data_IF_148459578585
#
_entry.id   IF_148459578585
#
_cell.length_a   1.000
_cell.length_b   1.000
_cell.length_c   1.000
_cell.angle_alpha   90.00
_cell.angle_beta   90.00
_cell.angle_gamma   90.00
#
_symmetry.space_group_name_H-M   'P 1'
#
loop_
_entity.id
_entity.type
_entity.pdbx_description
1 polymer ?
#
# COMPACT_ATOMS: atom_id res chain seq x y z
N UNK A 1 18.45 -3.00 -4.01
CA UNK A 1 17.22 -2.56 -3.96
C UNK A 1 16.52 -1.60 -4.99
N UNK A 2 15.53 -2.51 -5.72
CA UNK A 2 14.92 -0.84 -6.77
C UNK A 2 13.68 -0.20 -6.07
N UNK A 3 13.94 1.22 -6.63
CA UNK A 3 12.77 2.34 -6.43
C UNK A 3 11.54 1.77 -7.36
N UNK A 4 10.62 2.13 -5.85
CA UNK A 4 9.25 1.74 -6.54
C UNK A 4 8.51 3.03 -5.67
N UNK A 5 7.69 3.57 -6.63
CA UNK A 5 6.44 4.46 -6.12
C UNK A 5 4.81 3.95 -6.20
N UNK A 6 3.85 4.77 -6.21
CA UNK A 6 2.37 4.64 -6.26
C UNK A 6 1.37 5.14 -7.50
N UNK A 7 0.95 4.91 -8.03
CA UNK A 7 -0.22 4.89 -8.75
C UNK A 7 -0.84 6.26 -8.01
N UNK A 8 -0.95 5.99 -6.84
CA UNK A 8 -1.62 7.14 -5.48
C UNK A 8 -0.79 8.54 -6.01
N UNK A 9 0.39 8.72 -6.45
CA UNK A 9 0.83 9.89 -6.63
C UNK A 9 0.12 10.80 -7.33
N UNK A 10 -0.77 10.16 -8.37
CA UNK A 10 -1.74 11.10 -9.15
C UNK A 10 -2.89 10.60 -8.84
N UNK A 11 -3.48 10.35 -7.86
CA UNK A 11 -4.84 9.68 -7.87
C UNK A 11 -5.99 10.77 -7.85
N UNK A 12 -5.66 11.73 -7.46
CA UNK A 12 -6.80 13.28 -7.13
C UNK A 12 -6.35 14.29 -8.51
N UNK A 13 -5.09 13.96 -8.99
CA UNK A 13 -4.86 14.77 -10.22
C UNK A 13 -5.31 14.52 -11.33
N UNK A 14 -5.77 13.35 -11.78
CA UNK A 14 -6.09 12.33 -12.83
C UNK A 14 -7.40 11.53 -12.34
N UNK A 15 -8.50 11.38 -13.37
CA UNK A 15 -10.05 10.63 -13.19
C UNK A 15 -9.52 9.38 -12.75
N UNK A 16 -8.42 8.42 -13.44
CA UNK A 16 -8.73 7.30 -13.60
C UNK A 16 -6.87 6.60 -12.99
N UNK A 17 -7.19 5.60 -12.74
CA UNK A 17 -5.36 4.58 -12.61
C UNK A 17 -4.96 4.37 -14.05
N UNK A 18 -5.65 4.05 -14.96
CA UNK A 18 -5.43 4.28 -16.05
C UNK A 18 -4.11 5.78 -16.04
N UNK A 19 -4.75 6.52 -16.32
CA UNK A 19 -4.20 7.54 -16.85
C UNK A 19 -2.91 8.77 -15.64
N UNK A 20 -2.93 7.43 -14.17
CA UNK A 20 -2.29 8.13 -13.58
C UNK A 20 -0.59 7.62 -13.55
N UNK A 21 -1.07 5.64 -14.34
CA UNK A 21 -0.06 5.43 -14.95
C UNK A 21 0.95 5.41 -16.35
N UNK A 22 -0.09 6.83 -17.29
CA UNK A 22 0.17 7.15 -18.27
C UNK A 22 1.01 8.31 -17.32
N UNK A 23 0.76 8.78 -16.46
CA UNK A 23 1.41 10.07 -16.25
C UNK A 23 3.18 9.85 -15.79
N UNK A 24 3.19 8.46 -15.54
CA UNK A 24 5.06 8.70 -15.13
C UNK A 24 5.68 7.94 -16.88
N UNK A 25 5.36 8.18 -17.80
CA UNK A 25 5.64 8.05 -19.08
C UNK A 25 7.44 9.03 -18.81
N UNK A 26 7.37 9.83 -18.54
CA UNK A 26 8.63 10.90 -18.57
C UNK A 26 9.27 10.81 -17.38
N UNK A 27 8.63 10.12 -16.09
CA UNK A 27 9.13 10.06 -14.48
C UNK A 27 10.53 9.30 -14.76
N UNK A 28 11.77 9.29 -13.72
CA UNK A 28 12.24 8.51 -13.37
C UNK A 28 11.90 7.16 -12.63
N UNK A 29 10.82 7.10 -11.85
CA UNK A 29 10.66 5.92 -11.43
C UNK A 29 10.48 4.73 -12.55
N UNK A 30 10.59 3.70 -12.76
CA UNK A 30 10.33 2.68 -13.29
C UNK A 30 9.53 1.72 -12.97
N UNK A 31 9.07 1.12 -11.66
CA UNK A 31 8.66 0.33 -10.77
C UNK A 31 7.68 1.23 -10.15
N UNK A 32 6.23 0.42 -10.11
CA UNK A 32 5.58 1.10 -9.14
C UNK A 32 4.62 0.47 -8.86
N UNK A 33 3.38 0.55 -7.73
CA UNK A 33 2.67 0.25 -6.85
C UNK A 33 1.42 0.31 -7.60
N UNK A 34 0.67 -0.91 -7.80
CA UNK A 34 -0.55 -0.86 -8.35
C UNK A 34 -1.62 -0.50 -7.76
N UNK A 35 -1.85 0.88 -7.12
CA UNK A 35 -3.37 0.88 -5.85
C UNK A 35 -4.43 0.45 -6.42
N UNK A 36 -4.77 -0.61 -6.41
CA UNK A 36 -6.70 -0.70 -6.51
C UNK A 36 -7.31 -0.69 -5.35
N UNK A 37 -6.79 0.39 -4.41
CA UNK A 37 -7.87 0.78 -3.45
C UNK A 37 -8.76 1.60 -3.58
N UNK A 38 -10.16 1.38 -2.56
CA UNK A 38 -11.29 2.32 -3.36
C UNK A 38 -12.33 1.60 -3.62
N UNK A 39 -12.96 1.83 -4.33
CA UNK A 39 -14.71 1.07 -5.15
C UNK A 39 -14.39 1.43 -6.43
N UNK A 40 -13.91 -0.01 -7.41
CA UNK A 40 -13.61 0.11 -8.67
C UNK A 40 -14.66 -1.43 -9.19
N UNK A 41 -15.83 -0.50 -9.78
CA UNK A 41 -17.39 -0.82 -9.96
C UNK A 41 -17.11 -2.72 -10.74
N UNK A 42 -15.97 -2.33 -11.60
CA UNK A 42 -16.07 -3.61 -12.52
C UNK A 42 -15.20 -5.11 -11.36
N UNK A 43 -14.64 -4.76 -10.00
CA UNK A 43 -14.62 -5.47 -9.42
C UNK A 43 -15.48 -6.29 -8.92
N UNK A 44 -16.81 -5.71 -8.82
CA UNK A 44 -18.39 -6.27 -8.47
C UNK A 44 -19.20 -6.38 -9.55
N UNK A 45 -18.82 -6.14 -10.67
CA UNK A 45 -19.63 -6.45 -11.93
C UNK A 45 -20.15 -8.35 -12.24
N UNK A 46 -21.60 -8.22 -12.34
CA UNK A 46 -21.15 -10.16 -12.61
C UNK A 46 -20.76 -10.34 -13.62
N UNK A 47 -20.43 -9.65 -15.15
CA UNK A 47 -19.37 -10.17 -15.53
C UNK A 47 -17.92 -10.05 -16.11
N UNK A 48 -17.57 -10.82 -15.63
CA UNK A 48 -16.02 -11.31 -15.90
C UNK A 48 -14.93 -10.40 -16.26
N UNK A 49 -15.51 -9.88 -17.86
CA UNK A 49 -15.22 -9.49 -18.66
C UNK A 49 -14.57 -7.80 -18.67
N UNK A 50 -15.08 -7.56 -17.49
CA UNK A 50 -15.05 -6.13 -17.03
C UNK A 50 -13.99 -5.47 -16.33
N UNK A 51 -13.64 -6.73 -15.24
CA UNK A 51 -12.00 -6.67 -14.64
C UNK A 51 -10.95 -6.89 -16.00
N UNK A 52 -11.28 -7.78 -16.55
CA UNK A 52 -9.80 -8.11 -17.49
C UNK A 52 -10.01 -7.29 -18.60
N UNK A 53 -10.86 -5.88 -18.75
CA UNK A 53 -10.46 -5.23 -19.88
C UNK A 53 -9.70 -4.32 -19.01
N UNK A 54 -9.80 -3.89 -17.58
CA UNK A 54 -9.36 -2.96 -16.77
C UNK A 54 -7.86 -3.50 -16.86
N UNK A 55 -7.22 -5.10 -16.60
CA UNK A 55 -6.05 -5.83 -16.63
C UNK A 55 -5.26 -5.19 -18.08
N UNK A 56 -5.78 -5.22 -19.19
CA UNK A 56 -5.77 -4.85 -20.54
C UNK A 56 -5.32 -3.11 -20.67
N UNK A 57 -5.91 -2.37 -20.18
CA UNK A 57 -6.37 -1.06 -20.12
C UNK A 57 -4.85 -0.28 -19.13
N UNK A 58 -4.93 -1.08 -17.99
CA UNK A 58 -3.23 -0.70 -16.71
C UNK A 58 -1.93 -1.62 -17.27
N UNK A 59 -2.40 -2.50 -18.56
CA UNK A 59 -0.90 -3.20 -18.90
C UNK A 59 -0.84 -2.04 -20.39
N UNK A 60 -1.48 -1.89 -21.04
CA UNK A 60 -1.38 -1.12 -22.00
C UNK A 60 -0.77 0.46 -21.74
N UNK A 61 -1.26 1.58 -20.40
CA UNK A 61 -0.60 2.18 -20.30
C UNK A 61 0.25 1.63 -19.53
N UNK A 62 0.67 0.87 -18.93
CA UNK A 62 2.39 0.41 -18.47
C UNK A 62 3.15 0.41 -19.24
N UNK A 63 2.86 -0.13 -20.41
CA UNK A 63 3.80 -0.35 -21.57
C UNK A 63 4.19 1.26 -22.04
N UNK A 64 2.84 1.86 -22.78
CA UNK A 64 3.10 3.35 -23.08
C UNK A 64 4.07 4.18 -22.44
N UNK A 65 4.07 3.90 -21.03
CA UNK A 65 4.55 4.98 -19.89
C UNK A 65 6.12 4.32 -19.87
N UNK A 66 6.21 2.84 -20.12
CA UNK A 66 7.16 2.23 -19.96
C UNK A 66 7.94 1.74 -18.61
N UNK A 67 6.86 1.47 -17.98
CA UNK A 67 7.10 1.21 -16.29
C UNK A 67 6.23 -0.15 -15.98
N UNK A 68 6.88 -0.79 -15.05
CA UNK A 68 7.12 -2.07 -14.81
C UNK A 68 5.76 -2.33 -13.29
N UNK A 69 4.87 -2.50 -12.66
CA UNK A 69 4.08 -3.00 -11.52
C UNK A 69 5.20 -3.99 -10.40
N UNK A 70 6.00 -3.09 -9.72
CA UNK A 70 6.58 -4.18 -8.84
C UNK A 70 6.08 -4.75 -7.99
N UNK A 71 4.78 -3.75 -7.57
CA UNK A 71 3.63 -4.77 -6.39
C UNK A 71 2.41 -4.08 -6.65
N UNK A 72 1.40 -4.94 -5.83
CA UNK A 72 -0.21 -4.33 -6.35
C UNK A 72 -0.81 -4.20 -4.56
N UNK A 73 -1.47 -3.25 -4.42
CA UNK A 73 -2.59 -3.05 -3.24
C UNK A 73 -3.99 -3.17 -3.47
N UNK A 74 -4.53 -4.64 -2.84
CA UNK A 74 -5.74 -4.55 -3.25
C UNK A 74 -6.89 -3.80 -2.58
N UNK A 75 -8.22 -4.17 -3.01
CA UNK A 75 -9.14 -3.05 -2.47
C UNK A 75 -9.11 -3.34 -1.06
N UNK A 76 -8.93 -1.90 -0.24
CA UNK A 76 -8.72 -1.57 1.70
C UNK A 76 -10.72 -1.85 1.46
N UNK A 77 -11.18 -2.85 2.35
CA UNK A 77 -12.45 -3.09 2.70
C UNK A 77 -13.08 -2.49 3.87
N UNK A 78 -13.34 -1.39 4.26
CA UNK A 78 -13.55 -0.59 5.69
C UNK A 78 -14.53 -0.82 5.82
N UNK A 79 -15.04 -1.45 7.15
CA UNK A 79 -16.02 -0.81 8.24
C UNK A 79 -16.83 -1.60 7.68
N UNK A 80 -18.38 -1.68 6.49
CA UNK A 80 -19.34 -2.65 6.45
C UNK A 80 -18.55 -3.95 6.96
N UNK A 81 -17.52 -4.62 6.43
CA UNK A 81 -16.99 -5.33 6.30
C UNK A 81 -17.14 -6.56 7.59
N UNK A 82 -16.36 -6.06 8.71
CA UNK A 82 -16.31 -6.23 9.99
C UNK A 82 -17.84 -7.05 10.79
N UNK A 83 -19.06 -6.30 10.09
CA UNK A 83 -19.94 -7.30 10.75
C UNK A 83 -20.21 -8.64 9.84
N UNK A 84 -19.86 -8.68 8.73
CA UNK A 84 -20.03 -9.75 7.64
C UNK A 84 -18.85 -11.21 7.78
N UNK A 85 -17.68 -10.91 8.39
CA UNK A 85 -16.83 -11.41 8.62
C UNK A 85 -17.14 -12.37 9.80
N UNK A 86 -18.26 -11.92 10.96
CA UNK A 86 -18.81 -12.90 11.63
C UNK A 86 -20.02 -13.92 11.12
N UNK A 87 -20.28 -14.17 9.70
CA UNK A 87 -21.09 -14.57 8.71
C UNK A 87 -20.37 -14.86 7.58
N UNK A 88 -19.93 -16.16 7.27
CA UNK A 88 -18.99 -16.63 5.94
C UNK A 88 -20.09 -16.40 4.63
N UNK A 89 -20.78 -16.58 5.02
CA UNK A 89 -22.22 -16.37 3.46
C UNK A 89 -22.96 -15.53 3.40
N UNK A 90 -22.34 -14.31 4.37
CA UNK A 90 -23.04 -12.87 4.09
C UNK A 90 -22.41 -12.37 2.99
N UNK A 91 -23.75 -11.43 1.86
CA UNK A 91 -23.75 -11.20 0.58
C UNK A 91 -22.13 -9.93 0.77
N UNK A 92 -22.13 -9.19 1.75
CA UNK A 92 -21.14 -8.31 1.76
C UNK A 92 -19.62 -8.91 1.56
N UNK A 93 -19.06 -10.00 2.91
CA UNK A 93 -18.12 -10.61 2.95
C UNK A 93 -17.74 -11.28 1.72
N UNK A 94 -19.01 -11.95 0.84
CA UNK A 94 -18.45 -12.84 -0.20
C UNK A 94 -18.08 -11.97 -1.59
N UNK A 95 -19.03 -10.79 -1.93
CA UNK A 95 -18.63 -9.56 -2.83
C UNK A 95 -17.65 -8.64 -2.51
N UNK A 96 -16.72 -8.63 -1.13
CA UNK A 96 -15.78 -8.27 -0.93
C UNK A 96 -14.30 -9.71 -1.14
N UNK A 97 -14.23 -10.81 -0.93
CA UNK A 97 -13.35 -11.73 -1.57
C UNK A 97 -13.32 -12.07 -2.81
N UNK A 98 -14.61 -11.78 -3.79
CA UNK A 98 -14.75 -11.94 -5.01
C UNK A 98 -14.15 -10.63 -5.51
N UNK A 99 -13.74 -9.42 -5.24
CA UNK A 99 -13.44 -8.35 -5.27
C UNK A 99 -11.69 -8.47 -5.38
N UNK A 100 -11.43 -9.20 -3.92
CA UNK A 100 -9.91 -9.66 -3.95
C UNK A 100 -9.62 -10.31 -4.70
N UNK A 101 -10.04 -11.60 -5.24
CA UNK A 101 -10.02 -12.66 -6.12
C UNK A 101 -9.40 -12.17 -7.82
N UNK A 102 -10.30 -10.98 -7.89
CA UNK A 102 -10.63 -10.22 -9.42
C UNK A 102 -9.03 -9.36 -8.90
N UNK A 103 -8.79 -8.68 -8.22
CA UNK A 103 -7.24 -8.24 -8.03
C UNK A 103 -5.90 -9.32 -8.01
N UNK A 104 -6.44 -10.18 -7.50
CA UNK A 104 -5.26 -11.37 -7.59
C UNK A 104 -5.11 -11.79 -8.93
N UNK A 105 -6.57 -12.13 -10.17
CA UNK A 105 -6.30 -12.30 -11.09
C UNK A 105 -5.91 -10.99 -12.31
N UNK A 106 -5.88 -9.84 -11.68
CA UNK A 106 -5.36 -8.64 -12.68
C UNK A 106 -3.96 -9.32 -12.12
N UNK A 107 -3.11 -9.08 -11.15
CA UNK A 107 -1.80 -8.93 -10.74
C UNK A 107 -1.03 -10.13 -11.53
N UNK A 108 -2.20 -11.57 -12.02
CA UNK A 108 -1.07 -12.52 -12.59
C UNK A 108 -1.56 -12.52 -13.87
N UNK A 109 -2.75 -11.18 -15.21
CA UNK A 109 -2.36 -11.06 -16.09
C UNK A 109 -1.68 -9.79 -15.98
N UNK A 110 -1.20 -9.03 -15.65
CA UNK A 110 0.08 -8.11 -15.68
C UNK A 110 0.99 -8.39 -15.03
N UNK A 111 1.53 -9.69 -14.71
CA UNK A 111 2.89 -10.20 -14.13
C UNK A 111 3.34 -10.03 -13.01
N UNK A 112 2.28 -9.31 -11.96
CA UNK A 112 2.67 -8.76 -10.41
C UNK A 112 2.91 -10.15 -9.70
N UNK A 113 3.77 -10.21 -8.99
CA UNK A 113 4.11 -11.75 -8.23
C UNK A 113 3.60 -11.22 -6.43
N UNK A 114 3.21 -10.16 -6.50
CA UNK A 114 3.00 -9.47 -4.63
C UNK A 114 2.20 -8.87 -4.43
N UNK A 115 1.07 -9.06 -3.79
CA UNK A 115 0.17 -8.42 -3.66
C UNK A 115 -0.46 -7.97 -2.24
N UNK A 116 -0.26 -6.57 -1.85
CA UNK A 116 -0.92 -6.24 -0.11
C UNK A 116 -2.24 -6.57 0.17
N UNK A 117 -2.61 -7.06 0.82
CA UNK A 117 -4.27 -7.06 1.40
C UNK A 117 -4.40 -7.38 2.71
N UNK A 118 -4.88 -6.22 3.10
CA UNK A 118 -4.66 -6.10 4.73
C UNK A 118 -5.53 -7.06 5.59
N UNK A 119 -5.10 -7.39 6.11
CA UNK A 119 -6.25 -8.19 7.23
C UNK A 119 -7.27 -7.31 7.76
N UNK A 120 -8.37 -8.39 8.37
CA UNK A 120 -9.57 -8.06 8.92
C UNK A 120 -9.02 -7.71 10.30
N UNK A 121 -9.56 -6.39 11.27
CA UNK A 121 -9.45 -6.34 12.11
C UNK A 121 -10.38 -5.53 13.11
N UNK A 122 -10.29 -5.44 14.10
CA UNK A 122 -11.33 -4.77 14.98
C UNK A 122 -10.93 -4.43 16.01
N UNK A 123 -10.86 -3.02 16.53
CA UNK A 123 -10.62 -2.74 18.08
C UNK A 123 -11.56 -3.62 19.49
N UNK A 124 -12.68 -4.26 19.23
CA UNK A 124 -13.18 -5.60 19.85
C UNK A 124 -12.85 -6.99 19.83
N UNK A 125 -11.84 -7.28 18.37
CA UNK A 125 -11.13 -8.72 18.08
C UNK A 125 -10.18 -8.97 19.72
N UNK A 126 -10.75 -9.98 20.11
CA UNK A 126 -9.43 -10.87 20.51
C UNK A 126 -8.31 -11.46 19.73
N UNK A 127 -7.59 -11.59 20.11
CA UNK A 127 -6.48 -12.03 19.56
C UNK A 127 -6.74 -13.33 18.95
N UNK A 128 -7.77 -14.42 19.55
CA UNK A 128 -8.11 -15.36 18.71
C UNK A 128 -9.21 -15.36 18.15
N UNK A 129 -10.47 -14.26 18.00
CA UNK A 129 -11.23 -13.76 16.90
C UNK A 129 -10.62 -13.42 15.85
N UNK A 130 -9.11 -12.34 15.96
CA UNK A 130 -8.49 -12.49 15.09
C UNK A 130 -7.85 -13.02 13.78
N UNK A 131 -7.09 -14.16 14.94
CA UNK A 131 -6.61 -15.57 14.41
C UNK A 131 -7.41 -16.32 13.50
N UNK A 132 -8.57 -16.35 14.25
CA UNK A 132 -9.83 -17.25 13.76
C UNK A 132 -9.99 -16.67 12.39
N UNK A 133 -10.42 -15.21 12.23
CA UNK A 133 -11.19 -14.64 11.10
C UNK A 133 -10.30 -14.74 9.82
N UNK A 134 -9.19 -14.18 10.22
CA UNK A 134 -8.09 -13.70 9.35
C UNK A 134 -7.99 -15.07 8.55
N UNK A 135 -7.31 -16.48 9.54
CA UNK A 135 -7.68 -17.76 9.10
C UNK A 135 -8.53 -18.07 7.73
N UNK A 136 -9.87 -17.95 8.36
CA UNK A 136 -10.82 -17.90 7.19
C UNK A 136 -10.78 -17.32 6.24
N UNK A 137 -10.45 -15.62 6.68
CA UNK A 137 -10.30 -14.77 5.18
C UNK A 137 -9.25 -15.05 4.37
N UNK A 138 -8.01 -15.33 4.21
CA UNK A 138 -6.77 -15.82 4.43
C UNK A 138 -7.04 -16.99 3.32
N UNK A 139 -7.55 -18.02 3.96
CA UNK A 139 -7.88 -19.24 3.17
C UNK A 139 -8.76 -19.41 1.68
N UNK A 140 -9.38 -17.63 1.88
CA UNK A 140 -10.91 -18.07 0.91
C UNK A 140 -9.84 -17.16 -0.53
N UNK A 141 -8.50 -16.89 -0.53
CA UNK A 141 -8.00 -16.07 -1.51
C UNK A 141 -6.39 -16.90 -2.00
N UNK A 142 -5.89 -17.80 -0.70
CA UNK A 142 -4.33 -18.28 -0.64
C UNK A 142 -4.95 -19.31 -1.83
N UNK A 143 -6.03 -20.07 -2.04
CA UNK A 143 -5.89 -21.31 -3.22
C UNK A 143 -5.51 -20.28 -4.64
N UNK A 144 -6.22 -19.34 -5.11
CA UNK A 144 -6.13 -18.63 -6.05
C UNK A 144 -4.01 -17.97 -5.99
N UNK A 145 -4.08 -17.48 -4.75
CA UNK A 145 -2.42 -17.15 -5.40
C UNK A 145 -1.73 -18.59 -4.71
N UNK A 146 -1.81 -19.64 -4.45
CA UNK A 146 -1.19 -20.83 -4.96
C UNK A 146 -1.52 -20.97 -6.45
N UNK A 147 -2.64 -20.87 -7.20
CA UNK A 147 -2.47 -21.46 -8.76
C UNK A 147 -1.74 -20.50 -9.64
N UNK A 148 -1.76 -19.26 -9.21
CA UNK A 148 -0.98 -18.06 -9.99
C UNK A 148 0.45 -18.00 -9.52
N UNK A 149 1.07 -18.59 -8.64
CA UNK A 149 2.14 -18.51 -7.55
C UNK A 149 2.51 -16.90 -7.22
N UNK A 150 1.67 -15.92 -6.84
CA UNK A 150 1.17 -14.48 -6.06
C UNK A 150 1.69 -14.82 -5.24
N UNK A 151 2.53 -13.61 -4.35
CA UNK A 151 2.75 -14.04 -2.94
C UNK A 151 1.57 -12.56 -2.22
N UNK A 152 0.70 -13.31 -1.15
CA UNK A 152 -0.18 -12.10 -0.64
C UNK A 152 0.83 -11.46 0.80
N UNK A 153 0.82 -10.34 0.59
CA UNK A 153 1.34 -9.93 1.88
C UNK A 153 0.50 -8.74 2.57
N UNK A 154 0.23 -9.57 4.13
CA UNK A 154 -0.57 -8.53 5.25
C UNK A 154 0.17 -7.34 5.59
N UNK A 155 -0.24 -6.64 5.98
CA UNK A 155 0.33 -4.78 6.45
C UNK A 155 0.25 -4.41 7.61
N UNK A 156 1.47 -3.86 8.70
CA UNK A 156 0.50 -3.69 9.74
C UNK A 156 0.16 -2.64 9.46
N UNK A 157 -0.80 -2.42 11.10
CA UNK A 157 -1.84 -1.73 11.04
C UNK A 157 -1.11 -0.23 11.47
N UNK A 158 -1.80 0.60 12.13
CA UNK A 158 -1.46 1.96 13.08
C UNK A 158 -1.66 2.07 14.39
N UNK A 159 -2.36 0.83 14.85
CA UNK A 159 -3.14 1.45 16.15
C UNK A 159 -2.69 -0.34 16.55
N UNK A 160 -2.13 -0.38 17.96
CA UNK A 160 -1.97 -2.10 18.55
C UNK A 160 -3.45 -2.08 18.69
N UNK A 161 -4.47 -1.60 19.09
CA UNK A 161 -6.13 -1.79 19.22
C UNK A 161 -6.36 -2.95 18.36
N UNK A 162 -5.27 -3.09 17.10
CA UNK A 162 -6.24 -3.64 15.85
C UNK A 162 -5.07 -5.26 16.35
N UNK A 163 -4.14 -5.28 17.01
CA UNK A 163 -3.36 -6.54 17.56
C UNK A 163 -2.45 -6.78 15.88
N UNK A 164 -2.25 -6.21 15.08
CA UNK A 164 -1.38 -6.09 13.79
C UNK A 164 -0.34 -4.84 13.84
N UNK A 165 0.04 -4.64 14.74
CA UNK A 165 0.94 -3.42 14.89
C UNK A 165 2.61 -3.15 14.74
N UNK A 166 2.91 -4.33 15.18
CA UNK A 166 4.38 -5.16 15.58
C UNK A 166 4.40 -5.95 14.81
N UNK A 167 6.02 -5.41 14.08
CA UNK A 167 6.88 -6.76 13.34
C UNK A 167 6.46 -7.94 14.45
N UNK A 168 6.55 -8.10 15.83
CA UNK A 168 6.19 -9.22 16.30
C UNK A 168 4.53 -10.33 16.57
N UNK A 169 3.48 -9.14 16.09
CA UNK A 169 2.18 -9.43 15.94
C UNK A 169 1.95 -10.28 14.56
N UNK A 170 2.97 -9.45 13.35
CA UNK A 170 2.76 -10.41 12.35
C UNK A 170 3.11 -10.92 12.02
N UNK A 171 4.73 -11.80 12.90
CA UNK A 171 5.40 -12.60 12.51
C UNK A 171 4.93 -13.90 13.36
N UNK A 172 3.96 -13.87 14.47
CA UNK A 172 3.43 -14.52 15.28
C UNK A 172 1.98 -14.70 14.30
N UNK A 173 1.07 -14.54 13.66
CA UNK A 173 0.69 -14.56 12.93
C UNK A 173 0.86 -15.52 11.55
N UNK A 174 2.13 -14.96 10.94
CA UNK A 174 1.99 -16.05 9.82
C UNK A 174 2.57 -17.01 9.96
N UNK A 175 3.55 -17.33 11.16
CA UNK A 175 3.53 -18.74 11.93
C UNK A 175 2.48 -19.71 11.97
N UNK A 176 1.24 -18.88 12.65
CA UNK A 176 0.10 -19.30 12.88
C UNK A 176 -0.85 -20.07 11.72
N UNK A 177 -0.63 -19.20 10.70
CA UNK A 177 -1.48 -19.62 9.04
C UNK A 177 -0.08 -20.63 8.24
N UNK A 178 1.11 -20.44 9.02
CA UNK A 178 1.91 -21.67 8.21
C UNK A 178 1.77 -21.52 6.61
N UNK A 179 1.56 -21.06 5.62
CA UNK A 179 1.68 -20.90 4.14
C UNK A 179 2.68 -20.27 3.76
N UNK A 180 3.45 -20.60 2.74
CA UNK A 180 4.34 -20.23 2.31
C UNK A 180 4.52 -19.09 0.93
N UNK A 181 2.75 -18.79 0.61
CA UNK A 181 2.58 -17.92 -0.02
C UNK A 181 2.21 -16.36 0.76
N UNK A 182 2.12 -16.52 2.04
CA UNK A 182 1.48 -15.28 3.38
C UNK A 182 2.89 -14.94 3.81
N UNK A 183 2.60 -13.34 3.57
CA UNK A 183 3.80 -12.71 3.92
C UNK A 183 3.91 -11.60 4.58
N UNK A 184 4.86 -10.61 4.63
CA UNK A 184 4.30 -8.81 5.29
C UNK A 184 4.77 -8.04 4.11
N UNK A 185 4.81 -7.09 4.47
CA UNK A 185 4.81 -5.59 3.78
C UNK A 185 4.72 -5.17 5.61
N UNK A 186 5.99 -4.42 5.14
CA UNK A 186 6.17 -3.43 6.55
C UNK A 186 5.75 -2.16 6.17
N UNK A 187 4.68 -1.41 6.58
CA UNK A 187 4.82 0.19 6.59
C UNK A 187 5.10 1.05 7.60
N UNK A 188 6.43 1.88 7.85
CA UNK A 188 7.03 2.45 8.30
C UNK A 188 6.43 3.54 8.65
N UNK A 189 5.46 4.19 8.30
CA UNK A 189 4.42 5.55 8.98
C UNK A 189 3.48 4.82 9.91
N UNK A 190 3.32 3.49 9.48
CA UNK A 190 1.80 2.64 10.66
C UNK A 190 2.65 2.23 12.00
N UNK A 191 3.93 2.15 11.88
CA UNK A 191 5.23 1.55 12.75
C UNK A 191 5.50 2.74 13.38
N UNK A 192 5.00 3.89 13.17
CA UNK A 192 5.55 5.28 14.06
C UNK A 192 4.59 5.55 14.59
N UNK A 193 3.05 5.78 13.99
CA UNK A 193 1.66 6.00 14.39
C UNK A 193 1.47 5.20 16.01
N UNK A 194 1.50 3.75 15.50
CA UNK A 194 1.30 2.88 16.67
C UNK A 194 2.58 3.11 18.00
N UNK A 195 1.88 3.59 18.95
CA UNK A 195 2.93 4.27 20.46
C UNK A 195 3.57 2.41 20.53
N UNK A 196 3.46 1.52 20.64
CA UNK A 196 3.90 -0.07 20.51
C UNK A 196 4.51 -0.16 19.61
N UNK A 197 4.39 -0.21 18.51
CA UNK A 197 5.50 -0.43 17.21
C UNK A 197 6.85 0.46 17.42
N UNK A 198 6.16 1.86 17.64
CA UNK A 198 7.22 3.01 17.40
C UNK A 198 8.32 3.06 18.94
N UNK A 199 7.71 2.89 20.14
CA UNK A 199 8.86 2.00 21.14
C UNK A 199 9.33 1.06 21.23
N UNK A 200 9.22 0.13 20.26
CA UNK A 200 10.10 -0.95 20.12
C UNK A 200 11.01 -0.57 18.36
N UNK A 201 10.79 0.55 17.57
CA UNK A 201 11.65 0.75 17.01
C UNK A 201 11.68 -0.17 15.48
N UNK A 202 11.72 0.80 14.60
CA UNK A 202 11.55 0.19 13.08
C UNK A 202 12.68 -1.09 13.31
N UNK A 203 13.69 -0.62 13.44
CA UNK A 203 15.14 -1.72 13.01
C UNK A 203 14.71 -3.33 13.53
N UNK A 204 13.97 -3.12 15.20
CA UNK A 204 13.73 -4.30 15.99
C UNK A 204 12.55 -5.04 15.44
N UNK A 205 11.33 -4.57 14.73
CA UNK A 205 10.61 -4.97 14.21
C UNK A 205 10.64 -5.42 12.75
N UNK A 206 11.59 -4.46 11.64
CA UNK A 206 12.48 -5.29 10.67
C UNK A 206 12.64 -6.25 10.87
N UNK A 207 13.63 -6.89 12.21
CA UNK A 207 14.76 -7.74 12.08
C UNK A 207 13.48 -8.86 12.73
N UNK A 208 12.48 -8.53 13.21
CA UNK A 208 11.69 -10.22 14.06
C UNK A 208 10.79 -10.41 12.59
N UNK A 209 10.42 -9.66 11.89
CA UNK A 209 9.96 -9.76 10.67
C UNK A 209 10.87 -11.26 9.70
N UNK A 210 12.22 -10.88 9.76
CA UNK A 210 13.30 -11.30 9.13
C UNK A 210 12.81 -12.13 7.74
N UNK A 211 13.08 -13.12 7.15
CA UNK A 211 12.73 -13.44 5.61
C UNK A 211 10.45 -13.44 5.42
N UNK A 212 10.05 -13.49 6.20
CA UNK A 212 8.73 -13.34 6.05
C UNK A 212 8.53 -11.98 5.56
N UNK A 213 9.49 -10.78 5.81
CA UNK A 213 9.44 -9.10 4.73
C UNK A 213 9.40 -9.66 3.78
N UNK A 214 8.52 -9.69 2.68
CA UNK A 214 8.76 -9.34 1.59
C UNK A 214 8.26 -8.20 0.45
N UNK A 215 7.88 -7.01 1.37
CA UNK A 215 7.09 -5.61 0.85
C UNK A 215 7.42 -4.43 1.91
N UNK A 216 7.48 -3.53 1.54
CA UNK A 216 7.50 -2.19 2.21
C UNK A 216 6.54 -1.39 1.41
N UNK A 217 5.57 -0.16 2.78
CA UNK A 217 5.06 1.31 2.13
C UNK A 217 6.11 2.02 3.19
N UNK A 218 7.17 2.96 2.18
CA UNK A 218 7.75 3.68 2.93
C UNK A 218 7.11 5.12 2.95
N UNK A 219 6.94 6.03 3.82
CA UNK A 219 6.65 6.95 3.85
C UNK A 219 6.92 7.61 5.13
N UNK A 220 6.91 9.17 5.50
CA UNK A 220 7.43 9.45 6.76
C UNK A 220 6.23 10.45 7.60
N UNK A 221 6.47 10.49 8.99
CA UNK A 221 4.96 11.39 9.59
C UNK A 221 5.75 11.40 10.48
N UNK A 222 5.20 12.45 11.78
CA UNK A 222 5.43 12.86 13.22
C UNK A 222 5.06 12.12 14.60
N UNK A 223 4.40 10.82 14.26
CA UNK A 223 4.01 10.27 15.04
C UNK A 223 2.25 10.41 15.64
N UNK A 224 1.87 10.90 14.73
CA UNK A 224 0.40 11.59 15.26
C UNK A 224 -0.84 11.20 14.23
N UNK A 225 -0.53 10.58 13.36
CA UNK A 225 -1.40 10.50 12.35
C UNK A 225 -0.80 10.27 10.78
N UNK A 226 -1.43 9.83 10.19
CA UNK A 226 -0.94 9.00 8.28
C UNK A 226 -1.11 9.95 7.34
N UNK A 227 0.14 10.77 7.15
CA UNK A 227 0.56 11.90 6.29
C UNK A 227 0.87 11.68 5.07
N UNK A 228 1.28 10.38 4.77
CA UNK A 228 1.99 9.90 3.65
C UNK A 228 3.16 10.57 3.03
N UNK A 229 4.21 11.50 4.17
CA UNK A 229 4.60 12.34 3.53
C UNK A 229 6.24 12.11 3.23
N UNK A 230 6.62 12.61 2.72
CA UNK A 230 8.35 12.04 2.46
C UNK A 230 9.40 11.71 3.21
N UNK A 231 10.18 10.96 3.01
CA UNK A 231 11.32 10.70 3.85
C UNK A 231 11.69 11.61 4.04
N UNK A 232 12.09 11.96 5.51
CA UNK A 232 12.64 13.58 5.86
C UNK A 232 11.79 14.44 6.33
N UNK A 233 10.35 14.19 5.97
CA UNK A 233 9.71 15.49 6.31
C UNK A 233 9.11 15.20 7.60
N UNK A 234 9.15 14.27 7.98
CA UNK A 234 8.93 13.77 9.34
C UNK A 234 10.12 13.42 10.43
N UNK A 235 9.65 12.40 10.98
CA UNK A 235 10.92 12.21 12.61
C UNK A 235 11.12 10.76 12.29
N UNK A 236 10.70 10.01 11.16
CA UNK A 236 11.01 8.76 11.40
C UNK A 236 12.93 8.54 10.96
N UNK A 237 13.47 7.62 11.28
CA UNK A 237 15.15 7.51 11.27
C UNK A 237 14.99 6.35 10.40
N UNK A 238 15.43 6.88 9.41
CA UNK A 238 15.26 6.12 7.95
C UNK A 238 16.90 5.13 8.30
N UNK A 239 17.98 5.77 9.29
CA UNK A 239 19.35 4.76 9.51
C UNK A 239 18.76 3.34 9.82
N UNK A 240 17.35 3.34 10.90
CA UNK A 240 17.59 2.17 11.71
C UNK A 240 16.75 1.16 10.43
N UNK A 241 15.54 2.11 9.53
CA UNK A 241 15.44 1.20 9.09
C UNK A 241 16.17 0.75 7.87
N UNK A 242 17.26 0.93 7.30
CA UNK A 242 17.70 0.72 6.07
C UNK A 242 19.22 -0.26 6.79
N UNK A 243 19.39 -0.14 7.93
CA UNK A 243 20.05 -1.13 9.01
C UNK A 243 19.23 -2.50 8.89
N UNK A 244 18.24 -2.55 9.72
CA UNK A 244 17.53 -3.78 9.81
C UNK A 244 16.86 -4.28 8.42
N UNK A 245 16.84 -3.18 7.14
CA UNK A 245 16.68 -3.95 5.79
C UNK A 245 18.05 -4.93 5.64
N UNK A 246 19.15 -4.24 5.53
CA UNK A 246 20.79 -4.95 5.25
C UNK A 246 20.02 -6.38 6.22
N UNK A 247 20.39 -6.34 7.35
CA UNK A 247 20.75 -7.28 8.22
C UNK A 247 19.17 -8.64 8.38
N UNK A 248 18.36 -8.40 7.49
CA UNK A 248 16.98 -9.60 7.04
C UNK A 248 17.85 -10.28 5.71
N UNK A 249 18.75 -9.29 4.93
CA UNK A 249 18.56 -9.73 4.02
C UNK A 249 17.36 -8.87 2.64
N UNK A 250 16.98 -7.92 3.21
CA UNK A 250 15.75 -7.87 1.90
C UNK A 250 16.09 -7.26 0.83
N UNK A 251 15.58 -7.91 -0.23
CA UNK A 251 16.25 -7.42 -1.45
C UNK A 251 15.07 -7.10 -2.76
N UNK A 252 14.08 -6.91 -2.00
CA UNK A 252 12.89 -6.56 -2.36
C UNK A 252 12.70 -5.20 -3.01
N UNK A 253 11.56 -4.40 -3.30
CA UNK A 253 11.58 -2.80 -3.60
C UNK A 253 11.19 -2.35 -2.56
N UNK A 254 12.26 -1.16 -2.76
CA UNK A 254 12.43 -0.09 -1.42
C UNK A 254 10.74 0.74 -2.07
N UNK A 255 9.63 0.51 -1.93
CA UNK A 255 8.33 1.06 -2.40
C UNK A 255 7.87 2.24 -1.86
N UNK A 256 7.81 3.41 -1.99
CA UNK A 256 7.29 4.61 -1.61
C UNK A 256 5.42 4.60 -1.63
N UNK A 257 4.86 4.85 -0.28
CA UNK A 257 3.48 4.98 -0.39
C UNK A 257 3.25 6.21 0.44
N UNK A 258 3.99 7.53 -0.38
CA UNK A 258 4.59 9.29 -0.35
C UNK A 258 3.51 9.81 -0.87
N UNK A 259 2.38 9.78 -1.28
CA UNK A 259 1.71 10.41 -2.38
C UNK A 259 1.14 12.04 -1.82
N UNK A 260 0.81 11.93 -0.48
CA UNK A 260 0.26 13.22 -0.25
C UNK A 260 1.44 14.63 -0.22
N UNK A 261 2.05 14.47 -0.81
CA UNK A 261 2.68 15.51 -1.44
C UNK A 261 2.20 16.75 -2.40
N UNK A 262 1.72 17.61 -2.35
CA UNK A 262 1.32 18.86 -2.72
C UNK A 262 -0.01 18.59 -2.89
N UNK A 263 -0.29 18.23 -2.35
CA UNK A 263 -2.43 17.85 -2.15
C UNK A 263 -3.30 18.65 -2.81
N UNK A 264 -3.59 17.88 -3.76
CA UNK A 264 -5.16 18.25 -4.79
C UNK A 264 -6.01 18.86 -3.04
N UNK A 265 -6.52 20.15 -3.63
CA UNK A 265 -7.92 20.82 -2.51
C UNK A 265 -8.67 19.23 -1.75
N UNK A 266 -9.04 19.02 -2.98
CA UNK A 266 -10.15 17.55 -2.81
C UNK A 266 -9.89 16.59 -1.80
N UNK A 267 -8.22 16.36 -1.56
CA UNK A 267 -7.92 15.51 -0.98
C UNK A 267 -8.36 14.72 0.60
N UNK A 268 -9.39 14.04 0.50
CA UNK A 268 -9.31 13.74 2.15
C UNK A 268 -8.15 12.90 2.47
N UNK A 269 -8.03 12.95 4.02
CA UNK A 269 -8.93 14.18 5.09
C UNK A 269 -8.79 15.24 5.32
N UNK A 270 -7.64 15.37 4.15
CA UNK A 270 -6.67 16.60 4.79
C UNK A 270 -7.01 18.01 3.58
N UNK A 271 -8.16 17.73 2.95
CA UNK A 271 -8.49 19.20 2.24
C UNK A 271 -8.62 20.62 2.54
N UNK A 272 -8.48 20.91 1.62
CA UNK A 272 -8.00 23.01 2.43
C UNK A 272 -9.48 23.53 2.11
N UNK A 273 -9.72 24.28 3.56
CA UNK A 273 -11.02 25.17 3.39
C UNK A 273 -10.85 26.26 2.00
N UNK A 274 -11.54 26.91 1.50
CA UNK A 274 -11.42 27.93 1.00
C UNK A 274 -11.00 29.01 2.06
N UNK A 275 -10.60 30.16 1.33
CA UNK A 275 -10.23 31.04 2.37
C UNK A 275 -11.79 32.62 1.84
N UNK A 276 -12.26 32.87 3.10
CA UNK A 276 -13.02 34.06 2.65
C UNK A 276 -12.90 35.79 3.31
N UNK A 277 -12.54 36.11 2.19
CA UNK A 277 -12.43 37.36 2.47
C UNK A 277 -13.69 38.26 1.88
N UNK A 278 -13.71 39.71 2.83
CA UNK A 278 -15.19 40.47 2.46
C UNK A 278 -16.02 39.51 2.26
N UNK A 279 -16.56 38.25 2.35
CA UNK A 279 -17.99 38.01 2.17
C UNK A 279 -17.69 36.37 0.91
N UNK A 280 -16.67 37.14 0.32
CA UNK A 280 -16.08 36.21 -1.01
C UNK A 280 -15.42 35.27 -0.85
N UNK A 281 -15.37 34.00 -1.50
CA UNK A 281 -13.93 32.93 -1.41
C UNK A 281 -13.67 33.41 -2.78
N UNK A 282 -12.37 33.58 -2.11
CA UNK A 282 -10.67 33.12 -2.41
C UNK A 282 -10.99 31.81 -2.88
N UNK A 283 -10.11 31.27 -3.91
CA UNK A 283 -9.86 29.82 -4.46
C UNK A 283 -8.73 30.12 -5.84
N UNK A 284 -7.90 31.01 -5.47
CA UNK A 284 -7.03 31.10 -6.75
C UNK A 284 -5.50 30.04 -6.58
N UNK A 285 -5.04 29.35 -5.14
CA UNK A 285 -4.38 28.46 -5.31
C UNK A 285 -4.51 27.09 -4.02
N UNK A 286 -6.22 26.61 -5.30
CA UNK A 286 -7.05 25.51 -5.17
C UNK A 286 -6.07 23.90 -5.32
N UNK A 287 -5.55 23.88 -6.36
CA UNK A 287 -4.70 22.73 -7.08
C UNK A 287 -3.44 23.40 -7.29
N UNK A 288 -2.05 22.90 -6.89
CA UNK A 288 -0.83 22.69 -7.27
C UNK A 288 -0.91 22.24 -8.91
N UNK A 289 -0.11 22.42 -9.76
CA UNK A 289 -0.55 21.89 -11.34
C UNK A 289 0.19 20.55 -11.29
N UNK A 290 -0.40 19.45 -12.51
CA UNK A 290 -0.07 18.04 -12.35
C UNK A 290 1.48 18.12 -12.74
N UNK A 291 2.24 19.19 -13.66
CA UNK A 291 3.46 19.45 -13.65
C UNK A 291 4.02 19.73 -12.87
N UNK A 292 3.63 20.22 -11.92
CA UNK A 292 4.54 20.40 -10.30
C UNK A 292 4.65 19.40 -9.83
N UNK A 293 3.68 18.70 -9.92
CA UNK A 293 3.05 17.15 -8.75
C UNK A 293 3.85 16.29 -9.50
N UNK A 294 4.32 16.37 -10.89
CA UNK A 294 5.40 15.47 -11.73
C UNK A 294 7.08 16.03 -11.14
N UNK A 295 7.14 17.12 -10.76
CA UNK A 295 8.21 17.42 -10.47
C UNK A 295 8.67 16.79 -9.16
N UNK A 296 8.13 17.08 -8.28
CA UNK A 296 7.77 16.34 -7.16
C UNK A 296 7.85 14.88 -6.78
N UNK A 297 7.22 13.93 -8.29
CA UNK A 297 7.87 12.70 -7.99
C UNK A 297 9.05 12.24 -8.36
N UNK A 298 9.32 13.00 -8.92
CA UNK A 298 10.98 13.18 -9.45
C UNK A 298 12.08 13.23 -8.68
N UNK A 299 11.40 14.42 -7.52
CA UNK A 299 12.53 14.60 -6.50
C UNK A 299 12.49 13.56 -5.14
N UNK A 300 11.21 12.32 -5.37
CA UNK A 300 10.99 11.75 -4.34
C UNK A 300 11.79 10.70 -4.74
N UNK A 301 11.83 9.99 -5.80
CA UNK A 301 12.89 9.47 -6.28
C UNK A 301 14.32 9.42 -6.17
N UNK A 302 14.52 10.84 -6.11
CA UNK A 302 16.10 11.25 -5.94
C UNK A 302 16.53 10.70 -4.26
N UNK A 303 15.25 11.39 -3.42
CA UNK A 303 15.64 11.19 -2.23
C UNK A 303 15.43 9.64 -1.62
N UNK A 304 14.77 9.01 -2.38
CA UNK A 304 14.99 7.20 -2.29
C UNK A 304 16.15 6.95 -2.95
N UNK A 305 16.91 7.45 -4.21
CA UNK A 305 18.23 7.24 -4.78
C UNK A 305 19.44 7.49 -3.87
N UNK A 306 18.84 8.76 -3.16
CA UNK A 306 20.20 9.08 -1.71
C UNK A 306 19.94 7.97 -1.02
N UNK A 307 19.25 7.91 -0.14
CA UNK A 307 18.93 6.60 0.94
C UNK A 307 20.10 5.72 0.28
N UNK A 308 19.61 4.93 -1.06
CA UNK A 308 19.95 3.44 -0.96
C UNK A 308 21.32 4.03 -1.62
N UNK A 309 21.77 4.41 -2.26
CA UNK A 309 23.25 4.72 -2.77
C UNK A 309 24.03 5.22 -1.44
N UNK A 310 23.63 5.48 0.20
CA UNK A 310 23.96 5.91 1.14
C UNK A 310 24.40 4.66 1.75
N UNK A 311 23.54 3.48 1.86
CA UNK A 311 23.95 2.15 2.15
C UNK A 311 24.71 1.29 0.87
N UNK A 312 25.00 1.66 -0.30
CA UNK A 312 25.41 0.78 -0.99
C UNK A 312 24.52 0.08 -1.75
N UNK A 313 23.43 -0.14 -1.35
CA UNK A 313 21.93 -0.91 -2.02
C UNK A 313 21.14 -0.61 -3.00
N UNK A 314 21.74 0.51 -3.95
CA UNK A 314 20.90 1.17 -5.28
C UNK A 314 20.83 -0.16 -6.26
N UNK A 315 19.91 -0.54 -6.98
CA UNK A 315 19.70 -0.59 -8.20
C UNK A 315 18.94 -0.08 -9.52
N UNK A 316 19.66 -0.09 -10.67
CA UNK A 316 18.53 1.06 -11.36
C UNK A 316 17.13 0.08 -11.82
#
# INVERSE_FOLDING_TARGET
MKLATSTGDYKFYVPSIKEAVENFKDAKFRYINLEQTGVIPEFFSDNDDDYKRLADDWGNAAAFAGIKYAVSHAPCLHNPVLAAFENHNDETYQANIRAIRRSIEICHILGIERIVVHACCSQNFTVDKLYKYNKMFYSDILDLAEKYNITIMTENWDSHKYNFSTGKDLNDFIEYMNHPLLAVCWDTAHGNIDPTARGIGQYENIVTLGDKLKGLHISDNFGDCHHHSWPFAGIINFDSIMQGLLDVGYDGYFTFEASYTLLHQKNPPYGRDPWIHNGETVTKLVNPSLDLKKKAVDLLYETGKYILETYNCFEE
#
